data_IF_961005265249
#
_entry.id   IF_961005265249
#
_cell.length_a   1.000
_cell.length_b   1.000
_cell.length_c   1.000
_cell.angle_alpha   90.00
_cell.angle_beta   90.00
_cell.angle_gamma   90.00
#
_symmetry.space_group_name_H-M   'P 1'
#
loop_
_entity.id
_entity.type
_entity.pdbx_description
1 polymer ?
#
# COMPACT_ATOMS: atom_id res chain seq x y z
N UNK A 1 -11.40 10.36 -35.24
CA UNK A 1 -12.25 9.72 -36.42
C UNK A 1 -11.13 9.21 -37.38
N UNK A 2 -10.28 10.14 -38.00
CA UNK A 2 -9.05 10.25 -38.96
C UNK A 2 -8.93 8.68 -39.19
N UNK A 3 -8.06 8.12 -37.94
CA UNK A 3 -7.77 6.79 -37.63
C UNK A 3 -8.45 5.32 -37.98
N UNK A 4 -9.74 5.95 -37.22
CA UNK A 4 -11.05 5.17 -37.54
C UNK A 4 -11.05 5.11 -39.24
N UNK A 5 -11.10 5.71 -39.31
CA UNK A 5 -11.05 5.81 -41.04
C UNK A 5 -10.05 5.22 -41.90
N UNK A 6 -9.14 4.97 -41.69
CA UNK A 6 -7.90 4.73 -42.30
C UNK A 6 -7.78 2.75 -41.99
N UNK A 7 -8.26 2.25 -40.72
CA UNK A 7 -8.25 0.91 -40.66
C UNK A 7 -9.78 0.58 -40.03
N UNK A 8 -9.84 -0.31 -40.51
CA UNK A 8 -11.30 -1.09 -39.81
C UNK A 8 -11.49 -1.94 -38.78
N UNK A 9 -11.38 -1.31 -37.53
CA UNK A 9 -11.24 -1.75 -36.57
C UNK A 9 -12.64 -2.65 -36.12
N UNK A 10 -13.06 -3.91 -35.45
CA UNK A 10 -13.67 -4.60 -35.16
C UNK A 10 -14.14 -4.20 -33.68
N UNK A 11 -13.24 -4.15 -32.97
CA UNK A 11 -13.68 -3.66 -31.36
C UNK A 11 -12.63 -2.67 -30.80
N UNK A 12 -13.13 -2.05 -29.58
CA UNK A 12 -12.12 -1.23 -29.08
C UNK A 12 -12.83 -1.06 -27.65
N UNK A 13 -11.69 -0.59 -26.38
CA UNK A 13 -12.13 -0.21 -25.40
C UNK A 13 -11.60 1.28 -24.76
N UNK A 14 -12.30 2.13 -24.44
CA UNK A 14 -11.35 4.09 -24.15
C UNK A 14 -11.33 3.32 -22.40
N UNK A 15 -10.26 3.81 -22.04
CA UNK A 15 -10.24 4.12 -20.57
C UNK A 15 -10.38 5.26 -19.99
N UNK A 16 -11.21 5.00 -18.51
CA UNK A 16 -11.80 6.55 -17.97
C UNK A 16 -11.46 6.44 -16.36
N UNK A 17 -11.42 6.71 -15.79
CA UNK A 17 -11.61 7.20 -14.05
C UNK A 17 -12.66 7.81 -13.30
N UNK A 18 -13.07 7.55 -12.56
CA UNK A 18 -14.35 8.54 -12.01
C UNK A 18 -15.32 7.17 -11.56
N UNK A 19 -15.19 6.27 -11.87
CA UNK A 19 -15.96 5.17 -10.88
C UNK A 19 -15.24 4.01 -11.61
N UNK A 20 -16.19 2.65 -11.01
CA UNK A 20 -15.60 1.71 -11.54
C UNK A 20 -16.54 0.56 -12.06
N UNK A 21 -16.67 0.48 -13.65
CA UNK A 21 -17.79 0.22 -14.21
C UNK A 21 -17.51 -0.36 -15.58
N UNK A 22 -17.76 -1.10 -16.15
CA UNK A 22 -17.85 -1.31 -17.68
C UNK A 22 -19.18 -0.62 -18.41
N UNK A 23 -19.00 0.57 -18.99
CA UNK A 23 -20.18 1.10 -19.73
C UNK A 23 -20.16 0.79 -21.48
N UNK A 24 -21.24 0.39 -21.38
CA UNK A 24 -21.74 0.60 -23.37
C UNK A 24 -23.19 1.01 -23.85
N UNK A 25 -23.06 0.72 -24.80
CA UNK A 25 -24.04 1.34 -25.64
C UNK A 25 -25.16 1.38 -25.35
N UNK A 26 -26.25 2.40 -24.95
CA UNK A 26 -26.54 3.88 -25.61
C UNK A 26 -25.80 4.71 -24.45
N UNK A 27 -24.73 5.88 -25.10
CA UNK A 27 -24.09 6.73 -24.32
C UNK A 27 -25.51 7.54 -23.76
N UNK A 28 -26.61 7.89 -24.73
CA UNK A 28 -27.42 8.68 -25.09
C UNK A 28 -28.67 8.27 -25.05
N UNK A 29 -29.96 9.11 -24.70
CA UNK A 29 -31.53 8.71 -25.57
C UNK A 29 -31.64 9.51 -26.36
N UNK A 30 -33.26 9.50 -27.20
CA UNK A 30 -33.18 10.67 -28.28
C UNK A 30 -33.77 11.84 -27.54
N UNK A 31 -34.98 11.26 -26.69
CA UNK A 31 -35.62 11.64 -26.00
C UNK A 31 -34.74 12.74 -24.14
N UNK A 32 -33.22 12.58 -24.55
CA UNK A 32 -32.68 12.95 -23.47
C UNK A 32 -32.85 12.64 -21.72
N UNK A 33 -33.86 11.71 -21.64
CA UNK A 33 -33.94 11.06 -20.36
C UNK A 33 -32.93 10.08 -19.83
N UNK A 34 -32.67 10.04 -18.58
CA UNK A 34 -31.99 8.85 -17.77
C UNK A 34 -32.70 7.86 -17.94
N UNK A 35 -32.35 6.99 -18.86
CA UNK A 35 -33.34 5.58 -19.02
C UNK A 35 -32.04 4.37 -19.54
N UNK A 36 -32.44 3.04 -19.59
CA UNK A 36 -32.19 2.33 -20.23
C UNK A 36 -32.44 2.69 -21.84
N UNK A 37 -31.66 2.30 -22.92
CA UNK A 37 -31.93 2.59 -24.27
C UNK A 37 -30.89 1.36 -24.94
N UNK A 38 -31.44 0.19 -25.61
CA UNK A 38 -30.79 -0.69 -26.10
C UNK A 38 -30.43 -0.45 -27.87
N UNK A 39 -28.76 -1.39 -27.80
CA UNK A 39 -28.65 -0.87 -29.09
C UNK A 39 -28.98 -1.95 -30.23
N UNK A 40 -29.39 -2.33 -31.35
CA UNK A 40 -29.77 -3.35 -31.77
C UNK A 40 -28.63 -4.62 -31.63
N UNK A 41 -27.23 -4.35 -31.27
CA UNK A 41 -26.41 -5.57 -31.14
C UNK A 41 -26.36 -5.62 -29.16
N UNK A 42 -27.33 -4.70 -28.49
CA UNK A 42 -27.16 -4.89 -26.96
C UNK A 42 -26.53 -5.61 -26.09
N UNK A 43 -26.93 -6.74 -26.92
CA UNK A 43 -26.64 -8.29 -26.03
C UNK A 43 -25.22 -9.07 -26.56
N UNK A 44 -24.49 -8.33 -27.50
CA UNK A 44 -23.00 -8.05 -27.83
C UNK A 44 -22.30 -7.70 -26.84
N UNK A 45 -22.77 -6.65 -26.73
CA UNK A 45 -22.04 -5.23 -25.97
C UNK A 45 -22.22 -5.74 -24.12
N UNK A 46 -23.07 -6.33 -23.74
CA UNK A 46 -23.27 -7.30 -22.70
C UNK A 46 -22.56 -8.16 -22.25
N UNK A 47 -22.09 -8.73 -23.15
CA UNK A 47 -21.81 -10.07 -23.24
C UNK A 47 -19.87 -9.49 -23.45
N UNK A 48 -19.45 -8.63 -24.11
CA UNK A 48 -18.07 -8.25 -24.61
C UNK A 48 -18.00 -7.56 -23.30
N UNK A 49 -18.67 -6.46 -22.38
CA UNK A 49 -18.42 -5.87 -21.26
C UNK A 49 -18.27 -7.33 -19.75
N UNK A 50 -19.36 -8.07 -19.84
CA UNK A 50 -19.15 -9.17 -19.45
C UNK A 50 -17.30 -9.68 -19.14
N UNK A 51 -17.19 -10.03 -20.43
CA UNK A 51 -15.70 -11.02 -20.40
C UNK A 51 -14.49 -10.09 -19.29
N UNK A 52 -14.95 -8.53 -19.53
CA UNK A 52 -14.25 -7.66 -19.10
C UNK A 52 -13.96 -8.37 -17.35
N UNK A 53 -15.54 -7.69 -16.84
CA UNK A 53 -16.00 -7.93 -15.75
C UNK A 53 -15.38 -9.43 -15.04
N UNK A 54 -15.48 -10.76 -15.87
CA UNK A 54 -15.48 -11.50 -15.25
C UNK A 54 -13.71 -11.70 -14.62
N UNK A 55 -12.83 -10.88 -15.18
CA UNK A 55 -11.44 -11.00 -14.72
C UNK A 55 -11.35 -9.76 -13.86
N UNK A 56 -12.24 -8.81 -13.67
CA UNK A 56 -12.25 -7.77 -12.57
C UNK A 56 -12.55 -7.75 -11.59
N UNK A 57 -12.16 -8.42 -10.25
CA UNK A 57 -12.69 -9.28 -9.40
C UNK A 57 -13.81 -7.80 -8.36
N UNK A 58 -13.18 -6.37 -8.29
CA UNK A 58 -13.66 -5.48 -7.39
C UNK A 58 -15.04 -4.69 -8.26
N UNK A 59 -14.87 -4.57 -10.03
CA UNK A 59 -15.91 -4.22 -10.78
C UNK A 59 -16.84 -5.49 -10.43
N UNK A 60 -16.38 -6.56 -10.62
CA UNK A 60 -17.55 -7.72 -10.67
C UNK A 60 -18.63 -7.97 -9.53
N UNK A 61 -17.89 -7.39 -8.05
CA UNK A 61 -18.61 -7.27 -6.92
C UNK A 61 -19.28 -6.16 -6.52
N UNK A 62 -19.17 -4.74 -7.95
CA UNK A 62 -19.67 -3.58 -7.61
C UNK A 62 -21.03 -3.79 -7.21
N UNK A 63 -21.26 -2.89 -6.14
CA UNK A 63 -22.69 -2.74 -5.43
C UNK A 63 -23.87 -1.48 -5.92
N UNK A 64 -22.64 -0.17 -6.54
CA UNK A 64 -23.23 0.86 -7.40
C UNK A 64 -23.89 0.17 -9.04
N UNK A 65 -22.79 -0.58 -9.55
CA UNK A 65 -23.38 -1.15 -10.67
C UNK A 65 -23.56 -2.76 -10.90
N UNK A 66 -24.58 -3.17 -10.47
CA UNK A 66 -24.82 -4.38 -10.27
C UNK A 66 -24.45 -5.22 -11.69
N UNK A 67 -23.67 -6.46 -11.15
CA UNK A 67 -23.01 -7.43 -11.76
C UNK A 67 -21.47 -6.41 -12.92
N UNK A 68 -21.18 -5.28 -12.43
CA UNK A 68 -20.25 -4.55 -13.04
C UNK A 68 -20.42 -3.76 -14.14
N UNK A 69 -21.09 -3.63 -14.46
CA UNK A 69 -21.98 -2.82 -16.31
C UNK A 69 -22.95 -2.46 -15.72
N UNK A 70 -22.71 -0.98 -16.76
CA UNK A 70 -23.73 -0.13 -16.92
C UNK A 70 -24.12 0.21 -18.90
N UNK A 71 -25.16 0.62 -18.90
CA UNK A 71 -25.79 1.08 -20.19
C UNK A 71 -25.35 2.79 -19.79
N UNK A 72 -24.80 3.64 -20.85
CA UNK A 72 -24.08 4.99 -20.73
C UNK A 72 -25.38 5.17 -20.25
N UNK A 73 -26.67 5.42 -20.97
CA UNK A 73 -27.91 6.48 -21.43
C UNK A 73 -28.37 5.79 -19.26
N UNK A 74 -28.65 4.75 -19.31
CA UNK A 74 -28.96 4.63 -18.08
C UNK A 74 -28.45 5.07 -16.71
N UNK A 75 -26.98 5.08 -17.22
CA UNK A 75 -26.13 5.65 -15.89
C UNK A 75 -26.16 7.76 -15.89
N UNK A 76 -25.79 8.48 -16.67
CA UNK A 76 -25.92 9.68 -17.16
C UNK A 76 -26.05 9.59 -18.80
N UNK A 77 -27.20 10.35 -19.28
CA UNK A 77 -26.87 10.74 -20.73
C UNK A 77 -25.80 11.73 -21.12
N UNK A 78 -24.91 11.04 -22.18
CA UNK A 78 -24.17 12.02 -22.96
C UNK A 78 -24.00 11.85 -24.21
N UNK A 79 -23.60 13.08 -24.72
CA UNK A 79 -23.52 13.45 -26.42
C UNK A 79 -23.05 13.79 -27.55
N UNK A 80 -22.36 12.83 -28.46
CA UNK A 80 -21.02 13.40 -29.24
C UNK A 80 -19.93 12.49 -28.56
N UNK A 81 -19.91 11.47 -27.51
CA UNK A 81 -19.38 10.66 -27.35
C UNK A 81 -18.56 9.46 -28.04
N UNK A 82 -17.15 9.15 -28.05
CA UNK A 82 -16.49 8.53 -29.34
C UNK A 82 -17.19 6.85 -28.88
N UNK A 83 -17.64 6.56 -27.95
CA UNK A 83 -18.18 5.24 -27.83
C UNK A 83 -19.15 4.78 -29.07
N UNK A 84 -19.97 5.40 -28.82
CA UNK A 84 -21.53 5.59 -29.87
C UNK A 84 -20.83 5.89 -31.20
N UNK A 85 -19.98 6.89 -31.17
CA UNK A 85 -19.88 7.56 -32.86
C UNK A 85 -18.71 6.02 -33.55
N UNK A 86 -18.19 5.67 -32.88
CA UNK A 86 -17.20 4.40 -33.25
C UNK A 86 -18.34 2.84 -33.44
N UNK A 87 -19.70 3.30 -33.15
CA UNK A 87 -20.35 2.17 -33.59
C UNK A 87 -21.54 2.59 -34.56
N UNK A 88 -21.36 3.70 -34.77
CA UNK A 88 -22.56 4.24 -35.75
C UNK A 88 -21.58 4.68 -37.38
N UNK A 89 -20.18 5.40 -37.04
CA UNK A 89 -19.77 5.61 -38.24
C UNK A 89 -18.79 4.43 -38.76
N UNK A 90 -17.98 3.94 -37.61
CA UNK A 90 -16.56 3.34 -37.53
C UNK A 90 -17.14 1.70 -37.80
N UNK A 91 -18.75 1.20 -38.02
CA UNK A 91 -18.54 -0.49 -37.21
C UNK A 91 -18.09 -1.00 -36.20
N UNK A 92 -17.05 -0.54 -35.60
CA UNK A 92 -16.64 -0.81 -34.38
C UNK A 92 -17.14 -0.61 -33.02
N UNK A 93 -16.91 -1.98 -32.50
CA UNK A 93 -17.83 -2.32 -30.99
C UNK A 93 -16.79 -1.60 -29.46
N UNK A 94 -16.95 -0.77 -29.35
CA UNK A 94 -16.18 0.29 -28.46
C UNK A 94 -16.83 0.28 -27.30
N UNK A 95 -16.46 -0.49 -26.15
CA UNK A 95 -16.71 -0.29 -24.64
C UNK A 95 -15.75 0.94 -23.90
N UNK A 96 -16.38 1.84 -23.02
CA UNK A 96 -16.11 2.39 -22.10
C UNK A 96 -15.45 1.84 -20.70
N UNK A 97 -14.44 1.97 -19.93
CA UNK A 97 -14.11 0.94 -19.09
C UNK A 97 -13.68 1.72 -18.10
N UNK A 98 -14.71 2.20 -17.00
CA UNK A 98 -13.74 2.94 -15.73
C UNK A 98 -12.86 2.38 -14.70
N UNK A 99 -11.81 2.72 -14.65
CA UNK A 99 -10.52 1.53 -14.37
C UNK A 99 -10.50 2.18 -13.03
N UNK A 100 -10.83 2.89 -11.99
CA UNK A 100 -10.42 3.43 -10.76
C UNK A 100 -11.72 4.70 -10.19
N UNK A 101 -12.12 4.34 -9.72
CA UNK A 101 -13.17 5.97 -8.64
C UNK A 101 -12.29 7.07 -8.90
N UNK A 102 -10.96 6.62 -8.09
CA UNK A 102 -9.77 8.18 -8.19
C UNK A 102 -9.24 8.09 -9.20
N UNK A 103 -9.42 9.29 -10.21
CA UNK A 103 -8.79 9.69 -11.42
C UNK A 103 -7.53 10.21 -11.53
N UNK A 104 -7.36 9.76 -11.03
CA UNK A 104 -5.20 10.36 -10.64
C UNK A 104 -5.12 9.82 -8.71
N UNK A 105 -5.00 8.32 -9.14
CA UNK A 105 -4.63 7.14 -8.03
C UNK A 105 -2.70 8.19 -7.87
N UNK A 106 -2.30 8.06 -6.79
CA UNK A 106 -0.97 8.28 -6.20
C UNK A 106 -0.40 7.11 -6.63
N UNK A 107 0.96 7.71 -7.32
CA UNK A 107 1.98 6.53 -8.17
C UNK A 107 2.07 5.55 -7.24
N UNK A 108 1.85 5.92 -5.86
CA UNK A 108 2.50 4.56 -4.98
C UNK A 108 1.15 3.59 -3.93
N UNK A 109 0.02 3.57 -5.21
CA UNK A 109 -1.19 2.57 -4.75
C UNK A 109 -0.13 0.86 -5.47
N UNK A 110 0.43 1.03 -5.83
CA UNK A 110 1.29 -0.48 -5.83
C UNK A 110 2.49 -0.37 -6.09
N UNK A 111 3.59 -1.24 -5.79
CA UNK A 111 4.54 -1.31 -6.21
C UNK A 111 5.57 -0.90 -4.75
N UNK A 112 6.90 -0.41 -5.37
CA UNK A 112 7.73 -0.17 -4.19
C UNK A 112 8.27 1.23 -4.10
N UNK A 113 8.36 1.98 -2.53
CA UNK A 113 8.31 3.13 -2.51
C UNK A 113 8.90 3.24 -1.53
N UNK A 114 10.25 4.83 -1.25
CA UNK A 114 10.66 5.04 -0.27
C UNK A 114 12.00 6.22 -0.44
N UNK A 115 12.98 6.34 0.61
CA UNK A 115 13.94 6.64 0.61
C UNK A 115 15.12 6.60 1.10
N UNK A 116 16.05 6.81 0.47
CA UNK A 116 17.48 6.13 0.60
C UNK A 116 18.60 7.30 1.61
N UNK A 117 19.12 6.63 2.61
CA UNK A 117 19.73 7.71 3.64
C UNK A 117 21.02 7.20 3.95
N UNK A 118 21.91 7.80 4.22
CA UNK A 118 23.44 7.99 4.62
C UNK A 118 23.79 7.74 6.26
N UNK A 119 24.35 6.47 6.25
CA UNK A 119 24.40 5.75 7.89
C UNK A 119 24.66 6.85 8.85
N UNK A 120 25.93 7.64 8.24
CA UNK A 120 26.72 8.77 9.08
C UNK A 120 25.99 10.04 8.93
N UNK A 121 25.35 10.44 8.54
CA UNK A 121 24.71 12.01 9.00
C UNK A 121 23.37 12.08 8.50
N UNK A 122 22.38 10.75 8.56
CA UNK A 122 20.98 10.74 7.65
C UNK A 122 20.81 11.61 6.75
N UNK A 123 21.70 12.23 5.86
CA UNK A 123 21.25 12.79 4.62
C UNK A 123 20.80 11.84 3.87
N UNK A 124 19.60 12.56 2.83
CA UNK A 124 19.10 11.72 1.36
C UNK A 124 19.94 11.33 0.62
N UNK A 125 20.26 10.20 -0.25
CA UNK A 125 20.98 10.13 -1.28
C UNK A 125 20.80 10.23 -2.84
N UNK A 126 21.34 10.76 -3.55
CA UNK A 126 20.93 10.45 -4.98
C UNK A 126 21.29 9.34 -5.81
N UNK A 127 20.59 8.28 -5.02
CA UNK A 127 21.27 6.64 -4.95
C UNK A 127 20.60 5.98 -6.14
N UNK A 128 20.43 4.93 -6.27
CA UNK A 128 19.36 3.94 -7.59
C UNK A 128 19.05 2.64 -7.24
N UNK A 129 17.73 2.29 -7.50
CA UNK A 129 17.62 0.53 -7.38
C UNK A 129 17.50 -0.08 -8.20
N UNK A 130 17.83 -1.33 -7.95
CA UNK A 130 17.70 -2.33 -9.02
C UNK A 130 16.43 -3.41 -8.37
N UNK A 131 15.71 -4.05 -8.91
CA UNK A 131 15.63 -5.33 -8.90
C UNK A 131 16.38 -6.41 -9.57
N UNK A 132 17.06 -7.48 -8.38
CA UNK A 132 17.26 -8.42 -9.53
C UNK A 132 16.70 -9.37 -10.20
N UNK A 133 17.03 -9.53 -11.60
CA UNK A 133 16.69 -10.15 -12.91
C UNK A 133 15.62 -8.92 -13.47
N UNK A 134 15.20 -8.12 -13.41
CA UNK A 134 14.79 -7.06 -14.01
C UNK A 134 15.77 -5.69 -14.65
N UNK A 135 16.15 -5.95 -15.73
CA UNK A 135 17.63 -5.16 -16.45
C UNK A 135 16.61 -3.44 -16.41
N UNK A 136 16.46 -3.12 -15.53
CA UNK A 136 15.81 -1.41 -15.16
C UNK A 136 16.70 -0.99 -14.27
N UNK A 137 17.39 0.46 -14.18
CA UNK A 137 17.42 0.59 -13.02
C UNK A 137 16.56 2.31 -12.76
N UNK A 138 15.85 2.56 -11.19
CA UNK A 138 15.79 3.60 -11.24
C UNK A 138 16.25 4.84 -10.50
N UNK A 139 16.73 5.83 -10.64
CA UNK A 139 16.92 6.91 -10.20
C UNK A 139 16.21 7.42 -9.04
N UNK A 140 17.15 7.53 -7.84
CA UNK A 140 16.37 8.22 -6.88
C UNK A 140 16.64 9.73 -6.82
N UNK A 141 15.17 10.54 -6.74
CA UNK A 141 15.31 11.72 -6.66
C UNK A 141 15.45 12.25 -5.13
N UNK A 142 13.57 13.12 -4.90
CA UNK A 142 13.32 13.17 -3.43
C UNK A 142 13.23 11.74 -2.79
N UNK A 143 12.63 10.94 -3.27
CA UNK A 143 11.85 9.74 -3.04
C UNK A 143 11.97 8.63 -4.07
N UNK A 144 11.73 7.56 -4.51
CA UNK A 144 11.73 6.44 -5.41
C UNK A 144 10.44 6.17 -5.51
N UNK A 145 9.84 5.69 -6.72
CA UNK A 145 8.70 4.42 -7.19
C UNK A 145 9.22 3.77 -8.32
N UNK A 146 8.66 2.47 -7.31
CA UNK A 146 9.30 1.32 -8.76
C UNK A 146 8.17 0.90 -8.42
N UNK A 147 7.56 0.54 -9.70
CA UNK A 147 6.07 -0.32 -10.15
C UNK A 147 6.66 -1.75 -10.13
N UNK A 148 6.09 -2.52 -9.24
CA UNK A 148 6.53 -4.13 -9.67
C UNK A 148 4.61 -4.32 -9.49
N UNK A 149 4.66 -6.05 -10.58
CA UNK A 149 3.22 -6.75 -10.08
C UNK A 149 3.83 -7.43 -8.54
N UNK A 150 2.15 -7.98 -8.12
CA UNK A 150 2.41 -9.10 -6.67
C UNK A 150 3.04 -10.37 -7.07
N UNK A 151 4.23 -10.29 -6.21
CA UNK A 151 5.03 -11.16 -6.12
C UNK A 151 5.69 -12.06 -4.94
N UNK A 152 6.01 -13.05 -4.85
CA UNK A 152 6.45 -13.61 -3.39
C UNK A 152 7.90 -13.21 -2.98
N UNK A 153 8.53 -12.99 -4.30
CA UNK A 153 10.02 -12.45 -3.36
C UNK A 153 10.74 -11.68 -4.61
N UNK A 154 11.01 -10.10 -4.38
CA UNK A 154 11.51 -9.51 -4.90
C UNK A 154 12.78 -9.37 -4.04
N UNK A 155 14.11 -8.99 -4.72
CA UNK A 155 15.56 -8.85 -4.41
C UNK A 155 15.74 -7.29 -4.71
N UNK A 156 15.38 -6.54 -4.05
CA UNK A 156 15.73 -4.83 -4.30
C UNK A 156 17.20 -4.53 -4.11
N UNK A 157 17.80 -4.12 -4.73
CA UNK A 157 19.54 -3.75 -4.70
C UNK A 157 19.00 -2.21 -4.46
N UNK A 158 19.83 -1.57 -3.79
CA UNK A 158 20.15 0.06 -3.41
C UNK A 158 21.43 0.24 -3.44
N UNK A 159 21.62 0.77 -4.38
CA UNK A 159 23.58 1.42 -4.73
C UNK A 159 23.44 2.96 -4.86
N UNK A 160 24.82 3.53 -4.46
CA UNK A 160 25.07 5.21 -4.70
C UNK A 160 27.03 4.81 -4.82
N UNK A 161 27.22 5.49 -5.84
CA UNK A 161 28.86 5.45 -5.32
C UNK A 161 29.67 5.87 -4.31
N UNK A 162 30.58 5.18 -3.79
CA UNK A 162 30.86 5.82 -2.42
C UNK A 162 30.01 5.26 -1.21
N UNK A 163 29.30 4.10 -1.83
CA UNK A 163 28.35 3.88 -0.35
C UNK A 163 28.67 1.89 -0.62
N UNK A 164 28.73 1.41 0.28
CA UNK A 164 28.31 -0.12 0.17
C UNK A 164 26.56 -0.41 0.05
N UNK A 165 26.78 -0.95 -1.43
CA UNK A 165 25.63 -1.42 -1.64
C UNK A 165 24.38 -2.59 -0.92
N UNK A 166 23.31 -2.12 -0.34
CA UNK A 166 22.34 -3.22 0.18
C UNK A 166 21.21 -3.72 -0.91
N UNK A 167 21.32 -4.96 -0.27
CA UNK A 167 20.01 -5.80 -0.71
C UNK A 167 18.77 -6.41 0.23
N UNK A 168 17.80 -6.38 -0.15
CA UNK A 168 16.51 -6.41 1.03
C UNK A 168 15.41 -7.61 -0.09
N UNK A 169 15.41 -8.47 0.79
CA UNK A 169 14.39 -8.99 0.26
C UNK A 169 12.43 -8.73 0.64
N UNK A 170 11.69 -8.46 -0.71
CA UNK A 170 11.06 -8.21 -0.31
C UNK A 170 9.01 -9.00 -0.62
N UNK A 171 8.19 -9.15 -0.14
CA UNK A 171 7.52 -9.64 -0.66
C UNK A 171 6.69 -8.52 -0.67
N UNK A 172 5.81 -8.37 -2.32
CA UNK A 172 4.61 -7.77 -2.84
C UNK A 172 3.85 -8.50 -2.84
N UNK A 173 2.29 -7.96 -1.97
CA UNK A 173 1.37 -7.97 -2.26
C UNK A 173 0.61 -6.66 -3.66
N UNK A 174 -1.07 -7.22 -3.25
CA UNK A 174 -1.83 -6.42 -3.95
C UNK A 174 -1.69 -4.77 -4.00
N UNK A 175 -1.05 -4.51 -2.71
CA UNK A 175 -0.58 -3.43 -2.34
C UNK A 175 0.21 -2.91 -1.91
N UNK A 176 0.33 -1.32 -1.54
CA UNK A 176 2.15 -0.66 -1.52
C UNK A 176 2.99 -1.29 -0.70
N UNK A 177 3.96 -1.65 -0.72
CA UNK A 177 5.39 -1.88 0.30
C UNK A 177 6.17 -0.57 0.08
N UNK A 178 6.51 -0.57 1.58
CA UNK A 178 7.23 0.82 1.68
C UNK A 178 8.33 0.50 2.40
N UNK A 179 9.64 0.39 1.65
CA UNK A 179 10.98 0.10 2.23
C UNK A 179 11.90 1.28 2.11
N UNK A 180 12.38 1.45 2.87
CA UNK A 180 13.40 2.48 3.16
C UNK A 180 14.80 1.84 2.97
N UNK A 181 16.15 2.24 2.67
CA UNK A 181 17.53 2.04 2.55
C UNK A 181 18.13 2.76 3.57
N UNK A 182 19.33 2.37 4.11
CA UNK A 182 19.96 3.48 4.89
C UNK A 182 21.25 2.38 4.36
N UNK A 183 22.46 3.17 3.67
CA UNK A 183 23.78 2.53 3.26
C UNK A 183 24.98 3.64 4.21
N UNK A 184 25.88 2.64 3.92
CA UNK A 184 26.81 2.56 4.77
C UNK A 184 28.55 3.16 3.57
N UNK A 185 29.05 4.44 4.23
CA UNK A 185 29.91 4.71 3.47
C UNK A 185 31.06 3.81 3.15
N UNK A 186 31.51 3.69 2.00
CA UNK A 186 32.65 2.95 1.66
C UNK A 186 34.00 3.68 2.29
N UNK A 187 34.39 2.71 3.83
CA UNK A 187 35.34 3.45 4.39
C UNK A 187 36.50 3.29 3.44
N UNK A 188 37.32 3.90 2.58
CA UNK A 188 38.64 4.28 1.59
C UNK A 188 40.00 4.40 3.23
N UNK A 189 40.48 3.74 3.32
CA UNK A 189 41.36 3.39 4.13
C UNK A 189 42.60 4.28 3.50
N UNK A 190 42.83 5.44 3.87
CA UNK A 190 44.02 6.21 3.23
C UNK A 190 44.56 6.36 4.73
N UNK A 191 45.39 5.02 4.60
CA UNK A 191 46.29 4.92 5.47
C UNK A 191 47.57 6.04 5.94
N UNK A 192 47.22 6.88 6.65
CA UNK A 192 47.61 7.55 7.41
C UNK A 192 47.57 7.18 8.89
N UNK A 193 48.59 6.25 9.11
CA UNK A 193 49.21 5.79 10.77
C UNK A 193 49.92 7.44 11.29
N UNK A 194 49.01 7.83 11.97
CA UNK A 194 49.24 8.88 12.76
C UNK A 194 49.45 8.21 14.32
N UNK A 195 50.82 7.54 14.73
CA UNK A 195 51.00 7.00 15.58
C UNK A 195 51.11 8.28 16.45
N UNK A 196 49.71 8.55 17.34
CA UNK A 196 49.78 8.80 18.70
C UNK A 196 50.08 7.71 19.80
N UNK A 197 51.65 8.16 20.11
CA UNK A 197 52.31 7.54 21.56
C UNK A 197 51.91 8.77 22.23
N UNK A 198 51.11 8.42 23.89
CA UNK A 198 50.79 8.69 24.42
C UNK A 198 50.85 7.92 25.88
N UNK A 199 52.03 7.80 26.40
CA UNK A 199 52.15 6.63 27.20
C UNK A 199 51.81 7.25 28.57
N UNK A 200 50.48 7.50 29.02
CA UNK A 200 50.56 7.00 30.57
C UNK A 200 49.28 7.25 31.42
N UNK A 201 49.15 6.43 32.04
CA UNK A 201 48.14 5.73 33.61
C UNK A 201 46.68 6.20 32.95
N UNK A 202 45.70 5.46 33.00
CA UNK A 202 44.84 4.69 33.99
C UNK A 202 44.21 3.74 33.97
N UNK A 203 44.25 2.55 34.46
CA UNK A 203 43.48 1.13 35.11
C UNK A 203 42.33 1.37 35.89
N UNK A 204 41.28 1.45 35.14
CA UNK A 204 39.82 1.94 35.73
C UNK A 204 39.20 2.94 35.07
N UNK A 205 38.33 2.57 34.21
CA UNK A 205 37.13 3.83 34.88
C UNK A 205 35.81 2.92 34.05
N UNK A 206 35.73 2.29 34.39
CA UNK A 206 33.97 1.11 34.91
C UNK A 206 33.56 1.45 35.95
N UNK A 207 34.21 1.98 36.74
CA UNK A 207 33.66 2.25 38.58
C UNK A 207 33.01 3.64 38.21
N UNK A 208 33.40 4.51 37.34
CA UNK A 208 32.19 5.83 37.39
C UNK A 208 30.94 6.04 37.23
N UNK A 209 30.63 4.81 36.24
CA UNK A 209 29.33 4.73 36.46
C UNK A 209 28.14 4.16 37.62
N UNK A 210 29.26 4.06 38.75
CA UNK A 210 27.98 3.18 39.36
C UNK A 210 27.97 4.86 40.63
N UNK A 211 28.91 5.52 41.02
CA UNK A 211 28.45 5.97 41.78
C UNK A 211 28.28 7.68 41.69
N UNK A 212 27.37 7.78 41.28
CA UNK A 212 26.84 9.06 40.35
C UNK A 212 25.20 9.68 40.97
N UNK A 213 24.71 9.51 42.72
CA UNK A 213 23.72 10.15 43.31
C UNK A 213 22.55 10.09 42.63
N UNK A 214 21.76 9.35 42.89
CA UNK A 214 19.92 9.81 42.97
C UNK A 214 19.54 8.35 43.44
N UNK A 215 20.06 8.33 44.71
CA UNK A 215 19.70 7.62 45.96
C UNK A 215 18.18 8.00 46.39
N UNK A 216 17.37 8.96 45.98
CA UNK A 216 16.05 8.93 46.52
C UNK A 216 15.25 8.81 45.23
N UNK A 217 15.75 8.42 44.27
CA UNK A 217 15.22 8.27 42.93
C UNK A 217 14.66 6.44 42.80
N UNK A 218 15.91 5.84 43.15
CA UNK A 218 15.91 4.70 43.46
C UNK A 218 14.48 4.08 44.84
N UNK A 219 15.40 4.88 46.29
CA UNK A 219 14.12 4.92 47.18
C UNK A 219 12.52 4.67 46.94
N UNK A 220 12.29 6.01 46.12
CA UNK A 220 10.51 6.27 45.12
C UNK A 220 10.05 5.15 44.66
N UNK A 221 11.22 4.93 43.70
CA UNK A 221 10.57 3.29 42.86
C UNK A 221 10.35 2.19 43.69
N UNK A 222 11.64 2.07 44.67
CA UNK A 222 11.38 0.59 45.26
C UNK A 222 9.36 0.79 46.53
N UNK A 223 9.76 1.66 46.71
CA UNK A 223 8.64 2.22 48.02
C UNK A 223 7.42 1.96 46.63
N UNK A 224 7.42 2.82 45.89
CA UNK A 224 5.89 2.75 45.02
C UNK A 224 5.95 1.24 44.24
N UNK A 225 6.74 0.21 43.97
CA UNK A 225 6.39 -0.98 43.98
C UNK A 225 6.37 -1.76 44.71
N UNK A 226 6.86 -1.61 45.91
CA UNK A 226 6.25 -2.41 47.29
C UNK A 226 4.68 -2.13 47.57
N UNK A 227 3.97 -0.92 47.13
CA UNK A 227 3.04 -0.16 47.43
C UNK A 227 2.29 -0.62 46.79
N UNK A 228 2.54 -0.80 44.89
CA UNK A 228 1.39 -1.75 44.04
C UNK A 228 1.78 -3.18 44.67
N UNK A 229 2.54 -3.78 44.88
CA UNK A 229 2.27 -5.53 45.34
C UNK A 229 1.48 -5.43 46.49
N UNK A 230 1.28 -4.59 47.68
CA UNK A 230 0.50 -4.65 48.50
C UNK A 230 -0.70 -4.76 48.07
N UNK A 231 -1.24 -3.67 47.03
CA UNK A 231 -2.49 -3.42 46.93
C UNK A 231 -2.84 -4.69 45.87
N UNK A 232 -2.09 -5.50 44.88
CA UNK A 232 -2.57 -6.56 44.51
C UNK A 232 -2.60 -7.31 45.15
N UNK A 233 -1.33 -7.67 46.61
CA UNK A 233 -1.95 -9.05 47.26
C UNK A 233 -3.40 -8.69 48.32
N UNK A 234 -3.39 -6.92 48.39
CA UNK A 234 -5.07 -7.15 49.13
C UNK A 234 -6.32 -7.64 48.18
N UNK A 235 -6.34 -6.87 46.90
CA UNK A 235 -7.38 -6.95 45.92
C UNK A 235 -7.28 -8.66 45.59
N UNK A 236 -6.28 -9.85 45.53
CA UNK A 236 -6.37 -11.47 45.66
C UNK A 236 -7.03 -11.71 47.13
N UNK A 237 -6.85 -11.24 48.05
CA UNK A 237 -7.34 -11.65 49.61
C UNK A 237 -8.80 -11.03 49.68
N UNK A 238 -9.50 -10.37 48.78
CA UNK A 238 -10.64 -9.32 48.87
C UNK A 238 -11.50 -10.46 48.05
N UNK A 239 -10.91 -10.95 46.45
CA UNK A 239 -11.47 -11.87 45.81
C UNK A 239 -12.16 -13.32 46.53
N UNK A 240 -10.74 -13.35 47.44
CA UNK A 240 -10.43 -14.94 48.08
C UNK A 240 -12.12 -14.99 49.47
N UNK A 241 -12.37 -13.94 49.50
CA UNK A 241 -13.61 -14.12 50.92
C UNK A 241 -14.71 -13.86 50.38
N UNK A 242 -14.93 -13.29 49.13
CA UNK A 242 -16.51 -13.28 48.55
C UNK A 242 -16.89 -14.75 47.53
N UNK A 243 -15.62 -15.68 47.87
CA UNK A 243 -15.84 -16.96 46.82
C UNK A 243 -16.29 -17.78 48.11
N UNK A 244 -16.38 -17.15 49.33
CA UNK A 244 -16.97 -18.42 50.85
C UNK A 244 -18.22 -18.24 51.44
N UNK A 245 -18.94 -17.26 50.92
CA UNK A 245 -20.96 -17.02 51.18
C UNK A 245 -21.43 -18.34 50.75
N UNK A 246 -21.56 -19.12 49.88
CA UNK A 246 -22.87 -19.76 49.43
C UNK A 246 -22.97 -20.93 50.74
N UNK A 247 -24.08 -20.56 51.14
CA UNK A 247 -24.83 -21.51 52.20
C UNK A 247 -25.78 -22.56 51.19
N UNK A 248 -25.95 -23.72 51.28
CA UNK A 248 -26.78 -24.67 50.70
C UNK A 248 -28.30 -24.55 51.26
N UNK A 249 -29.09 -24.51 50.36
CA UNK A 249 -30.44 -24.73 50.32
C UNK A 249 -30.75 -25.80 50.34
N UNK A 250 -31.93 -26.52 51.61
CA UNK A 250 -31.95 -27.92 51.73
C UNK A 250 -33.01 -28.40 50.28
N UNK A 251 -33.85 -29.09 50.16
CA UNK A 251 -34.24 -29.59 49.10
C UNK A 251 -36.10 -30.20 50.28
N UNK A 252 -37.42 -29.34 49.60
CA UNK A 252 -38.52 -29.54 50.26
C UNK A 252 -39.19 -30.87 49.32
N UNK A 253 -39.74 -31.56 49.98
CA UNK A 253 -40.35 -32.90 49.28
C UNK A 253 -42.10 -32.70 49.65
N UNK A 254 -42.99 -33.24 49.08
CA UNK A 254 -44.13 -33.08 48.68
C UNK A 254 -44.94 -32.23 47.89
#
# INVERSE_FOLDING_TARGET
>A
MNWLSDIQFTASATLHGGALVANYLWDGTQDKRTNYYACPDDETFRFMASIYIHSHYNMSFSKEFLGGITSGASWYPIYGGMQDWNYIHAGCFELTLEVSDNKWPAANETGVHRRIFSSDNGRPLPASITIKGINYMVKVGRDYDRLLHPGDKYKVVATMPGYKSKTTCIRLDEGLTTVDFVLDPEVTVKGNVHECNCGSNNRLDLVKFLSGGHWEVYFTVIVALGFLLLLVQRTKLNLSKHSRSVVPKRPAVV
#
